data_IF_942638044479
#
_entry.id   IF_942638044479
#
_cell.length_a   1.000
_cell.length_b   1.000
_cell.length_c   1.000
_cell.angle_alpha   90.00
_cell.angle_beta   90.00
_cell.angle_gamma   90.00
#
_symmetry.space_group_name_H-M   'P 1'
#
loop_
_entity.id
_entity.type
_entity.pdbx_description
1 polymer ?
#
# COMPACT_ATOMS: atom_id res chain seq x y z
N UNK A 1 -5.71 -6.68 -15.71
CA UNK A 1 -7.10 -6.60 -15.31
C UNK A 1 -8.13 -8.11 -15.18
N UNK A 2 -8.22 -8.31 -14.12
CA UNK A 2 -9.62 -9.06 -14.19
C UNK A 2 -10.95 -8.67 -14.81
N UNK A 3 -11.69 -9.15 -15.37
CA UNK A 3 -13.01 -8.57 -15.39
C UNK A 3 -13.92 -8.59 -14.13
N UNK A 4 -13.85 -10.21 -13.75
CA UNK A 4 -14.04 -10.76 -12.28
C UNK A 4 -13.80 -10.18 -10.90
N UNK A 5 -12.79 -9.35 -11.02
CA UNK A 5 -12.92 -8.79 -9.54
C UNK A 5 -13.35 -7.33 -9.99
N UNK A 6 -14.44 -7.00 -10.75
CA UNK A 6 -15.11 -5.92 -10.68
C UNK A 6 -16.46 -6.17 -10.79
N UNK A 7 -16.95 -7.64 -10.84
CA UNK A 7 -18.26 -8.41 -11.28
C UNK A 7 -18.92 -8.24 -12.26
N UNK A 8 -18.37 -8.03 -13.39
CA UNK A 8 -18.12 -8.26 -14.81
C UNK A 8 -17.93 -9.32 -15.43
N UNK A 9 -18.60 -9.99 -17.04
CA UNK A 9 -18.04 -10.78 -17.54
C UNK A 9 -16.87 -10.77 -18.50
N UNK A 10 -17.21 -9.41 -18.87
CA UNK A 10 -15.76 -9.39 -20.26
C UNK A 10 -15.67 -7.55 -20.49
N UNK A 11 -15.00 -7.71 -21.58
CA UNK A 11 -15.17 -5.78 -22.11
C UNK A 11 -14.73 -4.79 -21.27
N UNK A 12 -13.83 -4.57 -20.53
CA UNK A 12 -13.96 -3.19 -19.66
C UNK A 12 -13.74 -2.07 -20.78
N UNK A 13 -14.48 -0.92 -20.54
CA UNK A 13 -14.95 -0.56 -21.66
C UNK A 13 -13.91 0.81 -22.05
N UNK A 14 -12.72 0.57 -21.50
CA UNK A 14 -11.07 1.32 -21.99
C UNK A 14 -10.84 2.69 -20.99
N UNK A 15 -11.50 2.67 -20.09
CA UNK A 15 -11.05 4.12 -19.15
C UNK A 15 -10.44 3.93 -19.04
N UNK A 16 -9.13 4.54 -19.27
CA UNK A 16 -7.53 5.06 -18.71
C UNK A 16 -7.62 6.45 -18.52
N UNK A 17 -6.62 6.78 -17.71
CA UNK A 17 -6.27 8.12 -17.60
C UNK A 17 -4.64 8.69 -18.12
N UNK A 18 -4.73 9.72 -17.73
CA UNK A 18 -3.63 10.66 -18.32
C UNK A 18 -2.34 10.56 -17.20
N UNK A 19 -0.92 10.60 -16.84
CA UNK A 19 -0.08 10.53 -16.15
C UNK A 19 -0.74 11.82 -15.53
N UNK A 20 -0.89 13.21 -16.06
CA UNK A 20 -1.01 14.12 -15.08
C UNK A 20 -2.36 14.34 -14.02
N UNK A 21 -3.43 13.67 -14.19
CA UNK A 21 -3.86 13.04 -13.31
C UNK A 21 -3.86 12.16 -12.41
N UNK A 22 -2.67 11.07 -12.92
CA UNK A 22 -2.23 9.87 -11.87
C UNK A 22 -1.51 10.87 -11.09
N UNK A 23 -0.45 11.89 -11.22
CA UNK A 23 0.78 12.63 -10.33
C UNK A 23 0.04 13.58 -9.83
N UNK A 24 -1.63 13.43 -9.71
CA UNK A 24 -1.93 14.65 -8.41
C UNK A 24 -2.41 13.80 -7.03
N UNK A 25 -2.02 12.43 -7.55
CA UNK A 25 -2.48 11.92 -6.08
C UNK A 25 -0.84 11.33 -5.51
N UNK A 26 -0.66 11.02 -4.12
CA UNK A 26 0.12 11.17 -3.43
C UNK A 26 0.81 9.80 -4.25
N UNK A 27 2.01 10.08 -3.84
CA UNK A 27 2.90 8.37 -5.09
C UNK A 27 2.56 7.32 -4.02
N UNK A 28 2.29 7.10 -2.71
CA UNK A 28 2.08 6.02 -1.84
C UNK A 28 0.14 5.64 -2.33
N UNK A 29 0.07 5.35 -3.64
CA UNK A 29 -1.10 4.56 -3.58
C UNK A 29 -1.36 3.51 -3.64
N UNK A 30 -2.48 3.08 -2.87
CA UNK A 30 -2.28 1.31 -2.07
C UNK A 30 -1.57 1.75 -0.75
N UNK A 31 -1.67 2.71 -0.38
CA UNK A 31 -0.95 3.00 1.25
C UNK A 31 0.60 2.25 1.44
N UNK A 32 1.05 1.35 -0.06
CA UNK A 32 2.44 1.04 0.35
C UNK A 32 3.48 2.09 0.22
N UNK A 33 4.13 2.61 1.44
CA UNK A 33 5.46 3.02 1.65
C UNK A 33 6.90 2.08 1.62
N UNK A 34 6.74 0.85 1.82
CA UNK A 34 8.07 -0.03 1.72
C UNK A 34 7.55 -1.84 1.60
N UNK A 35 7.97 -1.95 0.46
CA UNK A 35 7.54 -2.96 -0.09
C UNK A 35 8.82 -4.34 0.65
N UNK A 36 8.59 -5.06 1.20
CA UNK A 36 9.63 -6.52 1.51
C UNK A 36 10.12 -6.40 0.32
N UNK A 37 11.37 -7.18 0.96
CA UNK A 37 12.79 -7.59 0.02
C UNK A 37 12.78 -9.01 0.37
N UNK A 38 12.98 -10.01 -0.91
CA UNK A 38 13.25 -11.29 -0.39
C UNK A 38 14.86 -11.22 -0.11
N UNK A 39 15.64 -10.23 -0.39
CA UNK A 39 17.07 -10.53 -0.28
C UNK A 39 17.58 -11.42 -1.11
N UNK A 40 18.83 -12.42 -0.86
CA UNK A 40 19.01 -14.12 -1.08
C UNK A 40 18.56 -15.05 -0.52
N UNK A 41 16.87 -14.67 0.36
CA UNK A 41 16.39 -15.48 1.45
C UNK A 41 16.49 -17.24 0.65
N UNK A 42 16.37 -17.26 -0.58
CA UNK A 42 15.67 -18.42 -1.38
C UNK A 42 16.78 -18.88 -2.12
N UNK A 43 18.13 -18.53 -1.60
CA UNK A 43 19.78 -19.11 -1.91
C UNK A 43 20.27 -20.11 -0.66
N UNK A 44 19.95 -19.61 0.35
CA UNK A 44 20.40 -20.25 1.69
C UNK A 44 19.98 -21.34 1.77
N UNK A 45 21.02 -22.24 2.30
CA UNK A 45 20.91 -23.66 2.82
C UNK A 45 19.78 -23.75 4.17
N UNK A 46 18.93 -24.21 4.02
CA UNK A 46 17.99 -24.21 5.39
C UNK A 46 17.96 -25.45 6.03
N UNK A 47 17.26 -25.49 7.17
CA UNK A 47 16.96 -26.28 8.07
C UNK A 47 15.36 -26.01 8.48
N UNK A 48 14.69 -27.00 8.62
CA UNK A 48 13.32 -26.88 8.45
C UNK A 48 12.83 -27.10 10.48
N UNK A 49 11.60 -26.49 10.69
CA UNK A 49 11.55 -26.63 12.10
C UNK A 49 10.45 -27.28 12.58
N UNK A 50 9.78 -28.14 12.11
CA UNK A 50 8.42 -29.14 12.09
C UNK A 50 8.04 -29.17 13.54
N UNK A 51 6.93 -28.64 13.66
CA UNK A 51 6.36 -28.55 15.44
C UNK A 51 4.79 -28.59 15.30
N UNK A 52 4.44 -28.46 16.75
CA UNK A 52 3.01 -28.39 17.21
C UNK A 52 2.15 -27.14 16.59
N UNK A 53 2.80 -26.14 17.25
CA UNK A 53 2.64 -24.88 16.50
C UNK A 53 2.25 -24.51 14.79
N UNK A 54 2.43 -25.53 14.00
CA UNK A 54 1.80 -25.70 12.85
C UNK A 54 1.48 -26.48 12.02
N UNK A 55 1.15 -26.99 13.58
CA UNK A 55 -0.07 -28.73 13.15
C UNK A 55 0.45 -29.94 12.66
N UNK A 56 1.98 -29.61 12.98
CA UNK A 56 2.88 -31.04 12.76
C UNK A 56 3.16 -30.90 10.80
N UNK A 57 2.75 -29.95 9.87
CA UNK A 57 3.34 -30.32 8.71
C UNK A 57 4.48 -29.97 8.50
N UNK A 58 5.06 -31.24 8.30
CA UNK A 58 6.45 -31.25 7.80
C UNK A 58 7.20 -30.97 6.50
N UNK A 59 6.39 -30.59 5.39
CA UNK A 59 6.78 -29.73 4.15
C UNK A 59 6.52 -28.77 4.28
N UNK A 60 5.53 -27.54 5.20
CA UNK A 60 6.00 -26.65 5.65
C UNK A 60 7.30 -25.60 5.51
N UNK A 61 8.04 -24.89 4.24
CA UNK A 61 8.73 -24.21 4.10
C UNK A 61 8.81 -23.15 4.66
N UNK A 62 8.38 -22.54 5.47
CA UNK A 62 7.80 -21.19 5.58
C UNK A 62 8.10 -21.22 7.02
N UNK A 63 8.58 -21.78 7.87
CA UNK A 63 9.06 -21.95 9.17
C UNK A 63 10.73 -22.70 9.12
N UNK A 64 11.38 -22.00 8.44
CA UNK A 64 13.47 -22.55 8.93
C UNK A 64 13.96 -22.09 9.06
N UNK A 65 15.20 -22.28 9.78
CA UNK A 65 16.15 -21.57 9.39
C UNK A 65 17.21 -21.75 8.74
N UNK A 66 18.34 -20.94 7.90
CA UNK A 66 18.70 -20.77 7.17
C UNK A 66 20.12 -20.93 7.78
N UNK A 67 21.02 -20.88 6.67
CA UNK A 67 22.93 -20.49 6.51
C UNK A 67 23.63 -19.60 5.59
N UNK A 68 23.61 -17.82 5.75
CA UNK A 68 23.97 -17.22 4.70
C UNK A 68 25.57 -17.79 4.62
N UNK A 69 26.19 -18.65 5.78
CA UNK A 69 27.61 -18.33 5.53
C UNK A 69 27.64 -19.77 4.66
N UNK A 70 26.23 -20.53 4.56
CA UNK A 70 26.91 -22.03 4.38
C UNK A 70 27.68 -23.13 4.94
N UNK A 71 27.70 -22.76 6.22
CA UNK A 71 28.57 -23.21 7.20
C UNK A 71 28.22 -24.45 8.06
N UNK A 72 26.82 -24.41 8.22
CA UNK A 72 26.39 -25.55 8.65
C UNK A 72 25.61 -24.96 10.13
N UNK A 73 25.77 -23.68 10.53
CA UNK A 73 25.55 -22.89 12.05
C UNK A 73 24.04 -22.25 10.58
N UNK A 74 23.05 -22.91 11.14
CA UNK A 74 21.98 -22.24 10.80
C UNK A 74 20.74 -21.33 11.85
N UNK A 75 20.40 -20.31 11.52
CA UNK A 75 19.91 -19.04 12.19
C UNK A 75 18.07 -18.52 11.51
N UNK A 76 17.83 -18.72 12.76
CA UNK A 76 16.05 -17.92 11.93
C UNK A 76 15.19 -17.62 13.30
N UNK A 77 14.49 -17.34 13.36
CA UNK A 77 13.64 -16.94 14.22
C UNK A 77 11.90 -17.63 13.70
N UNK A 78 11.07 -18.12 14.42
CA UNK A 78 9.86 -19.40 15.13
C UNK A 78 9.20 -18.60 15.85
N UNK A 79 7.70 -18.25 15.57
CA UNK A 79 6.67 -18.08 16.42
C UNK A 79 6.00 -19.51 17.47
N UNK A 80 5.76 -19.39 18.77
CA UNK A 80 5.22 -20.45 19.00
C UNK A 80 3.85 -20.24 20.15
N UNK A 81 2.92 -20.03 19.64
CA UNK A 81 1.66 -19.60 20.50
C UNK A 81 0.91 -20.42 21.41
N UNK A 82 1.89 -21.39 22.36
CA UNK A 82 1.62 -21.86 23.17
C UNK A 82 2.86 -22.52 24.22
N UNK A 83 2.82 -22.40 25.40
CA UNK A 83 3.80 -22.84 26.55
C UNK A 83 3.94 -24.09 26.08
N UNK A 84 4.82 -24.55 26.46
CA UNK A 84 5.13 -26.26 26.34
C UNK A 84 5.26 -26.82 24.99
N UNK A 85 5.33 -25.66 23.39
CA UNK A 85 4.95 -26.46 22.10
C UNK A 85 6.02 -27.30 21.80
N UNK A 86 6.01 -28.36 21.24
CA UNK A 86 7.20 -29.30 20.72
C UNK A 86 7.49 -28.78 19.35
N UNK A 87 8.83 -29.17 18.75
CA UNK A 87 9.05 -29.23 17.62
C UNK A 87 10.52 -30.25 17.80
N UNK A 88 10.71 -30.41 16.35
CA UNK A 88 12.32 -30.58 15.93
C UNK A 88 12.86 -30.26 14.70
N UNK A 89 14.31 -30.29 14.58
CA UNK A 89 14.82 -29.90 13.18
C UNK A 89 14.53 -30.76 12.41
N UNK A 90 14.26 -30.82 10.18
CA UNK A 90 14.78 -31.68 9.63
C UNK A 90 15.82 -31.18 8.52
N UNK A 91 15.95 -31.93 8.32
CA UNK A 91 17.66 -31.30 6.58
C UNK A 91 16.70 -31.28 5.47
N UNK A 92 15.51 -31.96 5.43
CA UNK A 92 14.63 -31.58 4.33
C UNK A 92 13.33 -31.30 4.58
N UNK A 93 12.40 -30.84 4.11
CA UNK A 93 11.09 -30.88 3.98
C UNK A 93 10.40 -32.56 3.45
N UNK A 94 9.74 -32.89 4.64
CA UNK A 94 9.09 -34.26 4.33
C UNK A 94 8.01 -34.46 5.51
N UNK A 95 6.82 -35.42 4.46
CA UNK A 95 5.63 -35.91 5.48
C UNK A 95 5.94 -36.97 6.37
N UNK A 96 7.08 -37.15 6.04
CA UNK A 96 7.60 -38.33 7.46
C UNK A 96 8.47 -37.99 8.24
N UNK A 97 9.09 -36.71 8.49
CA UNK A 97 10.29 -35.72 8.98
C UNK A 97 11.23 -36.50 8.58
N UNK A 98 11.65 -36.93 7.23
CA UNK A 98 13.00 -37.73 7.02
C UNK A 98 14.41 -36.52 7.21
N UNK A 99 15.17 -37.66 7.92
CA UNK A 99 16.49 -37.08 8.51
C UNK A 99 15.99 -35.99 9.41
N UNK A 100 15.33 -36.01 10.65
CA UNK A 100 15.04 -35.32 11.48
C UNK A 100 15.93 -35.73 13.31
N UNK A 101 16.01 -34.76 13.81
CA UNK A 101 17.47 -34.39 14.51
C UNK A 101 16.47 -33.58 15.42
N UNK A 102 16.71 -34.58 17.03
CA UNK A 102 15.65 -33.38 17.85
C UNK A 102 16.79 -33.71 19.46
N UNK A 103 16.50 -33.47 20.53
CA UNK A 103 16.98 -33.38 21.90
C UNK A 103 16.63 -34.15 23.14
N UNK A 104 18.06 -35.38 23.21
CA UNK A 104 17.60 -36.17 24.20
C UNK A 104 17.86 -35.52 24.93
N UNK A 105 16.61 -35.75 26.82
CA UNK A 105 17.38 -35.92 28.06
C UNK A 105 17.15 -33.99 28.31
N UNK A 106 16.79 -32.59 26.92
CA UNK A 106 17.43 -31.53 26.77
C UNK A 106 18.70 -31.04 27.29
N UNK A 107 19.35 -31.44 26.78
CA UNK A 107 20.91 -31.01 27.35
C UNK A 107 21.31 -29.91 25.63
N UNK A 108 20.30 -29.62 25.04
CA UNK A 108 21.09 -28.71 23.81
C UNK A 108 22.02 -29.31 22.76
N UNK A 109 21.66 -30.56 23.18
CA UNK A 109 22.94 -31.57 22.12
C UNK A 109 21.30 -32.04 20.89
N UNK A 110 21.52 -32.45 19.74
CA UNK A 110 21.42 -32.90 18.64
C UNK A 110 21.48 -34.18 18.31
N UNK A 111 20.26 -35.03 18.19
CA UNK A 111 20.59 -36.40 17.74
C UNK A 111 19.74 -36.90 16.82
N UNK A 112 19.83 -37.77 15.79
CA UNK A 112 19.50 -38.48 14.65
C UNK A 112 18.12 -39.39 15.90
N UNK A 113 16.95 -38.66 15.02
CA UNK A 113 15.59 -39.13 15.69
C UNK A 113 15.12 -39.00 17.47
N UNK A 114 16.35 -38.04 18.02
CA UNK A 114 15.86 -37.84 19.07
C UNK A 114 14.72 -37.19 19.32
N UNK A 115 14.06 -37.00 21.20
CA UNK A 115 13.29 -36.39 21.97
C UNK A 115 12.55 -35.47 20.95
N UNK A 116 11.56 -34.68 20.97
CA UNK A 116 11.10 -33.72 20.56
C UNK A 116 11.89 -32.40 21.44
N UNK A 117 11.89 -31.34 20.91
CA UNK A 117 12.81 -30.06 21.65
C UNK A 117 10.95 -29.12 21.92
N UNK A 118 11.07 -29.07 23.27
CA UNK A 118 10.41 -27.90 23.92
C UNK A 118 10.57 -26.33 24.17
N UNK A 119 9.64 -25.99 23.48
CA UNK A 119 9.87 -24.53 24.08
C UNK A 119 8.79 -24.13 25.23
N UNK A 120 9.52 -23.82 26.23
CA UNK A 120 8.92 -23.62 27.76
C UNK A 120 7.61 -22.32 27.99
N UNK A 121 7.77 -21.75 27.05
CA UNK A 121 6.54 -20.53 26.87
C UNK A 121 6.34 -19.98 25.82
N UNK A 122 4.91 -19.46 25.28
CA UNK A 122 4.80 -18.86 24.37
C UNK A 122 5.65 -17.30 23.86
N UNK A 123 5.75 -17.60 22.29
CA UNK A 123 6.34 -16.49 21.87
C UNK A 123 7.35 -16.18 20.78
N UNK A 124 7.99 -15.82 20.49
CA UNK A 124 9.12 -15.57 18.94
C UNK A 124 10.62 -16.30 19.65
N UNK A 125 10.94 -16.90 19.26
CA UNK A 125 12.15 -17.36 19.69
C UNK A 125 13.06 -17.64 18.62
N UNK A 126 14.59 -16.78 18.93
CA UNK A 126 15.49 -16.49 18.15
C UNK A 126 15.72 -18.33 18.47
N UNK A 127 16.22 -18.66 17.12
CA UNK A 127 17.02 -20.50 17.05
C UNK A 127 17.89 -20.86 16.19
N UNK A 128 19.31 -20.79 16.81
CA UNK A 128 20.68 -21.31 16.48
C UNK A 128 20.78 -22.68 16.56
N UNK A 129 21.27 -23.75 15.04
CA UNK A 129 21.09 -24.83 15.13
C UNK A 129 22.59 -24.94 14.56
N UNK A 130 23.39 -25.31 15.17
CA UNK A 130 24.60 -25.57 14.61
C UNK A 130 25.23 -27.42 14.47
N UNK A 131 25.28 -27.37 12.98
CA UNK A 131 25.31 -29.23 12.79
C UNK A 131 26.92 -29.50 12.54
N UNK A 132 27.92 -28.58 13.05
CA UNK A 132 29.35 -29.00 13.11
C UNK A 132 29.50 -29.59 14.51
N UNK A 133 28.81 -29.15 15.50
CA UNK A 133 29.25 -29.84 16.99
C UNK A 133 27.50 -30.74 17.39
N UNK A 134 26.81 -30.50 16.38
CA UNK A 134 25.43 -30.71 16.69
C UNK A 134 24.46 -30.29 18.01
N UNK A 135 24.87 -28.76 18.42
CA UNK A 135 23.48 -28.01 19.26
C UNK A 135 22.82 -27.68 18.69
N UNK A 136 22.22 -26.73 19.82
CA UNK A 136 21.25 -25.94 19.19
C UNK A 136 20.78 -24.82 20.65
N UNK A 137 20.41 -23.25 20.15
CA UNK A 137 20.04 -22.50 21.57
C UNK A 137 18.78 -22.35 20.99
N UNK A 138 18.37 -21.48 22.39
CA UNK A 138 16.65 -21.29 21.84
C UNK A 138 17.30 -19.90 23.00
N UNK A 139 16.63 -19.16 22.19
CA UNK A 139 16.50 -17.66 23.08
C UNK A 139 15.31 -16.84 22.90
N UNK A 140 14.10 -16.21 23.47
CA UNK A 140 13.19 -15.71 23.44
C UNK A 140 13.57 -14.36 23.04
N UNK A 141 12.64 -13.43 22.05
CA UNK A 141 12.88 -12.40 21.93
C UNK A 141 11.24 -11.69 21.66
N UNK A 142 11.94 -10.58 22.55
CA UNK A 142 10.26 -9.30 22.23
C UNK A 142 10.74 -8.34 21.42
N UNK A 143 10.25 -8.03 20.48
CA UNK A 143 10.49 -7.19 19.01
C UNK A 143 9.79 -5.72 19.47
N UNK A 144 10.53 -4.50 19.54
CA UNK A 144 9.96 -3.40 19.34
C UNK A 144 10.30 -2.55 18.21
N UNK A 145 9.14 -1.76 17.68
CA UNK A 145 9.99 -0.29 17.26
C UNK A 145 10.49 0.92 18.39
N UNK A 146 11.43 1.51 18.22
CA UNK A 146 11.80 2.50 19.46
C UNK A 146 12.60 3.67 17.90
N UNK A 147 12.63 5.03 18.63
CA UNK A 147 13.38 6.06 17.19
C UNK A 147 12.53 7.44 17.94
N UNK A 148 13.09 8.54 17.16
CA UNK A 148 12.30 9.98 17.53
C UNK A 148 11.50 9.95 16.69
N UNK A 149 10.99 9.28 15.69
CA UNK A 149 9.59 9.16 15.18
C UNK A 149 8.12 8.48 16.17
N UNK A 150 8.89 8.15 17.39
CA UNK A 150 7.43 7.69 18.48
C UNK A 150 7.35 8.48 19.51
N UNK A 151 5.31 9.51 19.13
CA UNK A 151 5.01 10.39 20.04
C UNK A 151 5.48 10.73 22.00
N UNK A 152 5.33 9.16 22.05
CA UNK A 152 5.36 8.81 23.20
C UNK A 152 7.05 9.24 23.69
N UNK A 153 8.10 9.69 22.93
CA UNK A 153 9.84 9.52 23.09
C UNK A 153 10.70 8.85 22.47
N UNK A 154 11.91 9.69 22.37
CA UNK A 154 12.66 8.22 21.80
C UNK A 154 13.49 7.22 21.88
N UNK A 155 13.28 7.24 23.37
CA UNK A 155 13.74 5.83 23.89
C UNK A 155 12.30 4.61 24.29
N UNK A 156 11.61 5.04 23.82
CA UNK A 156 10.31 4.26 24.03
C UNK A 156 9.91 3.52 23.42
N UNK A 157 9.87 2.23 23.44
CA UNK A 157 9.77 1.38 23.01
C UNK A 157 8.19 0.40 22.49
N UNK A 158 7.44 0.27 21.14
CA UNK A 158 6.35 -0.04 20.94
C UNK A 158 6.49 -1.07 20.59
N UNK A 159 6.05 -2.75 21.23
CA UNK A 159 5.91 -4.07 21.04
C UNK A 159 5.25 -4.31 19.72
N UNK A 160 5.53 -5.32 18.94
CA UNK A 160 5.23 -5.66 18.05
C UNK A 160 4.13 -6.77 18.56
N UNK A 161 3.31 -7.17 17.51
CA UNK A 161 2.47 -8.53 18.07
C UNK A 161 2.59 -9.47 16.67
N UNK A 162 2.24 -11.06 16.86
CA UNK A 162 2.00 -11.90 16.11
C UNK A 162 0.83 -11.95 14.91
N UNK A 163 0.97 -11.98 13.92
CA UNK A 163 0.05 -12.26 12.74
C UNK A 163 0.51 -13.24 12.12
N UNK A 164 -0.58 -14.40 12.23
CA UNK A 164 0.03 -15.97 11.86
C UNK A 164 -0.48 -15.81 10.01
N UNK A 165 -1.65 -14.81 9.71
CA UNK A 165 -1.72 -15.00 8.33
C UNK A 165 -0.74 -14.12 7.64
N UNK A 166 -0.19 -13.53 8.19
CA UNK A 166 1.29 -12.86 7.80
C UNK A 166 2.16 -13.55 7.85
N UNK A 167 2.71 -14.15 8.90
CA UNK A 167 3.88 -14.46 9.20
C UNK A 167 4.86 -13.28 9.66
N UNK A 168 4.61 -12.62 10.12
CA UNK A 168 5.17 -11.33 10.70
C UNK A 168 4.69 -11.30 12.35
N UNK A 169 5.92 -10.40 12.60
CA UNK A 169 5.35 -9.37 13.73
C UNK A 169 4.61 -7.88 12.78
N UNK A 170 3.67 -7.82 13.88
CA UNK A 170 3.48 -6.08 13.15
C UNK A 170 2.94 -5.64 14.52
N UNK A 171 2.61 -4.23 13.87
CA UNK A 171 2.15 -3.39 14.98
C UNK A 171 1.51 -1.67 14.26
N UNK A 172 0.07 -1.44 14.69
CA UNK A 172 -0.86 -0.35 13.85
C UNK A 172 -0.42 0.70 14.90
N UNK A 173 0.01 1.81 14.45
CA UNK A 173 0.86 3.24 15.31
C UNK A 173 0.79 4.48 14.36
N UNK A 174 0.26 5.50 15.26
CA UNK A 174 0.84 7.11 14.91
C UNK A 174 2.26 7.29 15.46
N UNK A 175 2.63 7.76 14.15
CA UNK A 175 3.91 8.26 14.06
C UNK A 175 4.41 9.92 13.46
N UNK A 176 5.37 10.48 14.29
CA UNK A 176 5.73 11.82 13.60
C UNK A 176 6.46 12.09 12.54
N UNK A 177 7.16 12.52 11.98
CA UNK A 177 7.87 12.90 11.13
C UNK A 177 9.60 12.61 11.82
N UNK A 178 10.44 11.85 11.38
CA UNK A 178 11.59 11.29 12.44
C UNK A 178 11.39 9.83 12.01
N UNK A 179 12.52 9.08 12.58
CA UNK A 179 13.33 7.96 12.43
C UNK A 179 12.88 7.21 13.47
N UNK A 180 13.09 5.31 13.17
CA UNK A 180 12.77 4.49 13.86
C UNK A 180 13.79 3.43 13.17
N UNK A 181 14.16 3.07 14.48
CA UNK A 181 14.55 1.37 14.10
C UNK A 181 13.41 -0.05 14.83
N UNK A 182 14.01 -1.13 14.28
CA UNK A 182 13.30 -2.31 15.16
C UNK A 182 14.48 -2.65 16.34
N UNK A 183 14.25 -3.13 17.84
CA UNK A 183 14.83 -3.93 18.76
C UNK A 183 14.74 -4.79 18.92
N UNK A 184 15.53 -5.83 19.39
CA UNK A 184 14.78 -7.13 20.12
C UNK A 184 15.25 -6.59 21.96
N UNK A 185 14.13 -6.98 22.48
CA UNK A 185 14.27 -7.23 24.45
C UNK A 185 14.23 -6.00 24.76
N UNK A 186 13.83 -4.59 24.21
CA UNK A 186 14.19 -3.55 24.90
C UNK A 186 15.81 -3.09 24.95
N UNK A 187 16.34 -3.72 24.18
CA UNK A 187 18.02 -4.05 24.28
C UNK A 187 19.03 -3.42 23.49
N UNK A 188 19.48 -2.33 23.62
CA UNK A 188 20.40 -2.07 22.45
C UNK A 188 21.32 -2.70 21.50
N UNK A 189 21.74 -4.00 22.57
CA UNK A 189 22.15 -5.37 21.78
C UNK A 189 21.82 -5.78 20.40
N UNK A 190 20.55 -5.59 20.38
CA UNK A 190 19.81 -6.18 19.09
C UNK A 190 19.10 -5.12 18.27
N UNK A 191 19.45 -4.10 17.22
CA UNK A 191 18.89 -3.37 16.73
C UNK A 191 18.89 -3.44 15.49
N UNK A 192 17.93 -3.81 14.43
CA UNK A 192 17.72 -3.86 12.71
C UNK A 192 17.43 -2.09 12.25
N UNK A 193 18.24 -2.10 11.42
CA UNK A 193 17.78 -0.82 10.61
C UNK A 193 18.10 -1.05 9.05
N UNK A 194 17.90 -0.27 7.89
CA UNK A 194 18.09 -0.36 6.49
C UNK A 194 18.63 0.57 5.90
N UNK A 195 20.22 0.15 5.86
CA UNK A 195 21.26 1.12 5.16
C UNK A 195 21.15 1.40 3.64
N UNK A 196 20.28 1.05 2.70
CA UNK A 196 19.86 1.33 1.64
C UNK A 196 18.92 1.49 1.17
N UNK A 197 17.88 2.14 1.82
CA UNK A 197 16.59 2.30 2.00
C UNK A 197 15.83 1.09 0.90
N UNK A 198 16.14 -0.05 1.05
CA UNK A 198 16.07 -1.31 0.03
C UNK A 198 14.92 -2.25 0.93
N UNK A 199 14.57 -2.01 2.19
CA UNK A 199 13.48 -3.05 2.36
C UNK A 199 14.52 -4.37 3.12
N UNK A 200 15.70 -4.22 3.00
CA UNK A 200 16.49 -5.28 3.83
C UNK A 200 17.12 -4.88 5.07
N UNK A 201 17.02 -5.31 6.25
CA UNK A 201 17.38 -4.78 7.59
C UNK A 201 18.63 -5.58 7.85
N UNK A 202 19.28 -5.08 8.59
CA UNK A 202 20.91 -5.11 8.83
C UNK A 202 21.48 -4.83 10.42
N UNK A 203 21.86 -5.70 10.82
CA UNK A 203 22.50 -5.49 12.61
C UNK A 203 23.16 -3.62 12.41
N UNK A 204 22.29 -3.46 13.36
CA UNK A 204 23.19 -1.95 13.88
C UNK A 204 23.16 -0.85 12.73
N UNK A 205 22.14 -1.48 11.25
CA UNK A 205 22.13 -0.48 10.06
C UNK A 205 21.36 1.23 10.76
N UNK A 206 20.87 2.02 9.61
CA UNK A 206 20.46 3.11 9.55
C UNK A 206 18.98 2.95 10.06
N UNK A 207 19.31 4.03 10.62
CA UNK A 207 17.49 4.38 11.48
C UNK A 207 16.44 4.27 10.17
N UNK A 208 15.22 3.81 10.06
CA UNK A 208 14.42 3.80 8.90
C UNK A 208 13.65 5.58 8.84
N UNK A 209 13.80 5.95 8.09
CA UNK A 209 12.84 7.70 7.86
C UNK A 209 11.51 7.55 7.83
N UNK A 210 10.70 7.81 8.51
CA UNK A 210 9.36 7.83 8.20
C UNK A 210 8.58 9.43 8.56
N UNK A 211 7.59 9.67 7.60
CA UNK A 211 6.68 10.72 8.31
C UNK A 211 5.84 10.98 9.27
N UNK A 212 4.89 12.11 9.13
CA UNK A 212 3.85 12.09 10.01
C UNK A 212 2.98 10.62 9.36
N UNK A 213 1.84 10.35 10.01
CA UNK A 213 0.69 9.34 9.58
C UNK A 213 0.28 8.10 10.59
N UNK A 214 -0.42 7.63 10.06
CA UNK A 214 -0.83 6.25 10.79
C UNK A 214 -0.62 5.09 9.89
N UNK A 215 0.26 4.06 10.51
CA UNK A 215 1.16 3.15 9.56
C UNK A 215 0.72 1.79 10.37
N UNK A 216 0.83 0.50 9.35
CA UNK A 216 0.63 -0.48 9.77
C UNK A 216 2.09 -1.11 9.70
N UNK A 217 2.89 -1.51 10.11
CA UNK A 217 4.41 -1.76 10.37
C UNK A 217 4.56 -3.42 10.51
N UNK A 218 5.20 -4.10 9.43
CA UNK A 218 5.56 -5.77 9.56
C UNK A 218 7.14 -5.86 9.44
N UNK A 219 7.28 -6.58 10.82
CA UNK A 219 8.71 -7.41 10.39
C UNK A 219 8.93 -8.54 10.39
N UNK A 220 8.87 -8.96 9.09
CA UNK A 220 9.33 -10.22 8.84
C UNK A 220 10.99 -10.78 9.05
N UNK A 221 10.85 -11.80 10.33
CA UNK A 221 12.54 -11.76 10.62
C UNK A 221 12.11 -13.75 10.80
N UNK A 222 11.16 -14.13 10.53
CA UNK A 222 11.12 -15.91 10.22
C UNK A 222 11.98 -16.47 8.82
N UNK A 223 12.46 -15.41 8.28
CA UNK A 223 13.20 -15.88 6.92
C UNK A 223 14.86 -15.05 6.96
N UNK A 224 15.94 -15.51 6.23
CA UNK A 224 17.04 -15.65 6.56
C UNK A 224 17.30 -13.83 6.66
N UNK A 225 16.71 -13.11 5.40
CA UNK A 225 17.28 -11.86 5.38
C UNK A 225 16.05 -10.88 5.72
N UNK A 226 16.24 -10.68 6.95
CA UNK A 226 15.01 -9.83 7.76
C UNK A 226 14.71 -8.47 6.57
N UNK A 227 13.58 -8.21 7.12
CA UNK A 227 12.98 -7.48 5.79
C UNK A 227 11.27 -6.73 6.61
N UNK A 228 11.22 -5.74 6.45
CA UNK A 228 10.28 -5.08 6.66
C UNK A 228 8.80 -4.40 5.60
N UNK A 229 7.87 -4.33 5.76
CA UNK A 229 6.89 -3.57 5.15
C UNK A 229 5.85 -2.46 5.72
N UNK A 230 6.19 -1.00 5.62
CA UNK A 230 5.36 0.04 6.00
C UNK A 230 4.27 0.26 4.80
N UNK A 231 3.05 0.05 5.53
CA UNK A 231 1.74 0.40 4.78
C UNK A 231 1.46 2.21 5.62
N UNK A 232 0.78 2.55 4.91
CA UNK A 232 0.14 3.82 5.56
C UNK A 232 -1.03 3.27 5.97
N UNK A 233 -1.56 3.46 6.56
CA UNK A 233 -3.00 3.31 7.42
C UNK A 233 -4.50 4.98 6.46
N UNK A 234 -3.43 5.50 6.38
CA UNK A 234 -3.93 6.76 5.66
C UNK A 234 -3.14 7.64 4.31
N UNK A 235 -3.83 6.68 3.49
CA UNK A 235 -3.48 7.44 2.38
C UNK A 235 -4.95 8.02 1.48
N UNK A 236 -4.65 8.54 0.08
CA UNK A 236 -5.86 9.01 -0.70
C UNK A 236 -6.16 7.41 -1.16
N UNK A 237 -7.15 6.76 -0.65
CA UNK A 237 -8.46 6.03 -1.59
C UNK A 237 -8.62 5.93 -2.72
N UNK A 238 -9.08 7.11 -2.99
CA UNK A 238 -9.40 7.22 -4.43
C UNK A 238 -8.51 7.26 -5.77
N UNK A 239 -7.25 6.82 -5.00
CA UNK A 239 -6.40 6.65 -6.69
C UNK A 239 -6.45 4.79 -6.98
N UNK A 240 -7.74 4.75 -7.17
CA UNK A 240 -8.22 3.51 -8.07
C UNK A 240 -7.37 3.46 -9.56
N UNK A 241 -6.24 3.40 -9.48
CA UNK A 241 -5.53 2.81 -10.71
C UNK A 241 -5.40 1.43 -10.56
N UNK A 242 -5.60 0.87 -11.78
CA UNK A 242 -4.71 -0.77 -12.18
C UNK A 242 -3.18 0.18 -13.39
N UNK A 243 -2.52 -0.79 -12.80
CA UNK A 243 -0.89 0.14 -13.09
C UNK A 243 -0.10 -1.84 -14.24
N UNK A 244 -0.49 -2.82 -13.50
CA UNK A 244 0.35 -3.78 -13.89
C UNK A 244 -0.05 -3.93 -15.58
N UNK A 245 0.86 -3.91 -16.29
CA UNK A 245 1.42 -4.35 -17.63
C UNK A 245 0.63 -3.13 -18.67
N UNK A 246 0.78 -1.95 -17.71
CA UNK A 246 0.41 -0.52 -18.06
C UNK A 246 1.38 0.28 -18.41
N UNK A 247 1.83 0.97 -19.18
CA UNK A 247 2.76 2.47 -19.27
C UNK A 247 1.61 3.60 -19.31
N UNK A 248 2.45 4.18 -17.72
CA UNK A 248 1.69 5.82 -17.31
C UNK A 248 1.60 6.78 -18.29
N UNK A 249 2.65 6.51 -19.23
CA UNK A 249 2.50 7.56 -20.68
C UNK A 249 1.39 6.79 -21.71
N UNK A 250 0.92 8.12 -22.17
CA UNK A 250 -0.26 7.31 -23.27
C UNK A 250 0.61 7.76 -24.43
N UNK A 251 1.79 6.64 -24.98
CA UNK A 251 2.44 7.23 -26.15
C UNK A 251 1.75 6.68 -27.47
N UNK A 252 0.64 5.83 -27.18
CA UNK A 252 -0.52 5.67 -28.94
C UNK A 252 -1.59 5.38 -27.63
N UNK A 253 -2.16 6.36 -28.90
CA UNK A 253 -4.20 6.66 -28.50
C UNK A 253 -4.48 5.17 -28.66
N UNK A 254 -4.22 4.39 -29.49
CA UNK A 254 -5.05 3.04 -30.03
C UNK A 254 -4.98 1.82 -28.82
N UNK A 255 -3.40 2.03 -27.93
CA UNK A 255 -3.08 0.59 -27.20
C UNK A 255 -3.73 1.06 -26.17
N UNK A 256 -4.54 0.30 -25.11
CA UNK A 256 -5.26 0.18 -23.99
C UNK A 256 -4.31 0.28 -22.76
N UNK A 257 -3.26 -0.03 -23.17
CA UNK A 257 -1.57 -0.57 -22.31
C UNK A 257 -0.91 0.88 -22.08
N UNK A 258 -1.40 1.90 -22.98
CA UNK A 258 -1.05 3.09 -22.63
C UNK A 258 -1.48 3.89 -22.25
N UNK A 259 -1.42 4.20 -20.48
CA UNK A 259 -1.98 5.19 -19.47
C UNK A 259 -2.81 4.03 -18.56
N UNK A 260 -2.74 4.52 -16.98
CA UNK A 260 -3.14 3.39 -16.30
C UNK A 260 -5.01 3.44 -16.59
N UNK A 261 -4.78 2.32 -16.26
CA UNK A 261 -6.75 1.77 -16.07
C UNK A 261 -7.66 2.46 -14.75
N UNK A 262 -8.55 2.60 -14.95
CA UNK A 262 -9.64 3.43 -13.32
C UNK A 262 -10.41 2.48 -13.25
N UNK A 263 -10.30 1.78 -12.00
CA UNK A 263 -11.24 0.79 -11.34
C UNK A 263 -12.20 1.53 -10.21
N UNK A 264 -12.66 3.10 -10.92
CA UNK A 264 -13.66 3.63 -9.68
C UNK A 264 -14.87 2.98 -9.54
N UNK A 265 -15.64 2.83 -10.79
CA UNK A 265 -17.07 1.97 -10.77
C UNK A 265 -16.96 0.93 -11.26
N UNK A 266 -17.37 -0.02 -10.35
CA UNK A 266 -17.21 -1.33 -9.78
C UNK A 266 -18.55 -1.92 -9.82
N UNK A 267 -19.22 -3.19 -10.45
CA UNK A 267 -20.82 -4.09 -10.23
C UNK A 267 -20.30 -4.62 -8.85
N UNK A 268 -19.65 -4.45 -8.05
CA UNK A 268 -19.63 -5.46 -6.36
C UNK A 268 -19.90 -3.97 -5.56
N UNK A 269 -20.05 -5.10 -4.49
CA UNK A 269 -21.32 -4.26 -3.32
C UNK A 269 -20.30 -4.22 -2.57
N UNK A 270 -20.22 -3.39 -1.40
CA UNK A 270 -19.29 -2.87 -0.12
C UNK A 270 -19.16 -4.36 0.41
N UNK A 271 -20.04 -5.65 0.61
CA UNK A 271 -19.59 -6.74 1.64
C UNK A 271 -19.15 -7.28 0.11
N UNK A 272 -18.75 -7.27 -1.02
CA UNK A 272 -18.04 -8.52 -2.13
C UNK A 272 -18.32 -9.17 -2.58
N UNK A 273 -20.52 -9.21 -2.74
CA UNK A 273 -20.94 -9.54 -3.52
C UNK A 273 -21.56 -9.15 -5.04
N UNK A 274 -20.74 -10.12 -5.88
CA UNK A 274 -21.23 -9.58 -7.55
C UNK A 274 -22.39 -9.09 -7.88
N UNK A 275 -22.72 -7.94 -8.60
CA UNK A 275 -24.46 -7.58 -9.37
C UNK A 275 -24.52 -9.03 -9.63
N UNK A 276 -26.32 -8.31 -10.06
CA UNK A 276 -27.18 -9.25 -10.48
C UNK A 276 -26.92 -9.50 -11.73
N UNK A 277 -26.52 -8.92 -12.54
CA UNK A 277 -26.15 -9.04 -13.96
C UNK A 277 -24.69 -8.96 -14.41
N UNK A 278 -23.92 -9.64 -14.99
CA UNK A 278 -22.23 -9.63 -15.53
C UNK A 278 -22.22 -8.39 -16.60
N UNK A 279 -22.88 -8.20 -17.34
CA UNK A 279 -22.84 -7.01 -18.60
C UNK A 279 -23.89 -6.24 -17.92
N UNK A 280 -24.93 -5.93 -17.36
CA UNK A 280 -25.45 -4.71 -16.55
C UNK A 280 -25.28 -4.05 -15.47
N UNK A 281 -24.45 -3.37 -15.08
CA UNK A 281 -24.30 -3.03 -13.37
C UNK A 281 -25.51 -2.53 -12.55
N UNK A 282 -24.88 -3.03 -11.51
CA UNK A 282 -26.26 -2.60 -10.50
C UNK A 282 -26.08 -1.31 -9.81
N UNK A 283 -24.95 -0.87 -10.29
CA UNK A 283 -24.13 0.33 -9.80
C UNK A 283 -25.08 1.68 -10.01
N UNK A 284 -25.41 2.65 -9.01
CA UNK A 284 -26.42 3.82 -9.38
C UNK A 284 -25.04 4.94 -9.76
N UNK A 285 -24.96 5.68 -10.38
CA UNK A 285 -24.37 6.70 -10.83
C UNK A 285 -24.94 8.30 -9.73
N UNK A 286 -24.00 8.22 -8.87
CA UNK A 286 -23.93 9.59 -8.52
C UNK A 286 -24.00 10.78 -8.70
N UNK A 287 -24.99 11.65 -9.42
CA UNK A 287 -25.54 12.69 -10.54
C UNK A 287 -25.34 13.91 -9.23
N UNK A 288 -25.47 13.48 -8.36
CA UNK A 288 -25.25 14.80 -7.04
C UNK A 288 -24.70 13.91 -5.61
N UNK A 289 -23.79 14.53 -5.01
CA UNK A 289 -23.10 14.13 -3.70
C UNK A 289 -22.29 15.41 -3.19
N UNK A 290 -22.72 15.55 -1.50
CA UNK A 290 -22.32 15.98 -0.57
C UNK A 290 -20.72 16.74 -1.01
N UNK A 291 -19.91 15.70 -1.47
CA UNK A 291 -18.71 16.12 -1.85
C UNK A 291 -18.48 17.37 -2.74
N UNK A 292 -19.35 17.52 -4.07
CA UNK A 292 -19.67 18.20 -4.82
C UNK A 292 -19.99 19.83 -4.02
N UNK A 293 -20.65 19.61 -3.38
CA UNK A 293 -21.36 20.62 -3.07
C UNK A 293 -20.28 20.88 -1.49
N UNK A 294 -19.61 21.05 -1.06
CA UNK A 294 -18.78 20.82 -0.31
C UNK A 294 -17.29 21.69 -0.96
N UNK A 295 -17.05 21.01 -2.15
CA UNK A 295 -15.51 21.60 -2.44
C UNK A 295 -16.46 22.67 -3.35
N UNK A 296 -17.40 22.76 -4.01
CA UNK A 296 -18.27 24.05 -4.51
C UNK A 296 -18.72 25.65 -3.29
N UNK A 297 -18.89 24.97 -2.41
CA UNK A 297 -18.80 25.96 -1.35
C UNK A 297 -17.02 26.48 -0.89
N UNK A 298 -16.33 25.55 -0.84
CA UNK A 298 -14.82 25.88 -0.46
C UNK A 298 -14.05 26.57 -1.86
N UNK A 299 -14.86 26.46 -3.04
CA UNK A 299 -14.16 26.80 -3.76
C UNK A 299 -14.90 28.86 -4.11
N UNK A 300 -15.72 29.04 -3.56
CA UNK A 300 -17.02 30.16 -3.56
C UNK A 300 -15.99 30.77 -3.07
N UNK A 301 -16.22 30.32 -1.41
CA UNK A 301 -15.08 31.18 -0.43
C UNK A 301 -13.85 31.98 -0.82
N UNK A 302 -13.01 30.75 -1.57
CA UNK A 302 -11.81 31.02 -1.49
C UNK A 302 -11.49 32.07 -2.74
N UNK A 303 -12.63 32.08 -3.50
CA UNK A 303 -12.85 33.47 -4.48
C UNK A 303 -12.98 34.82 -4.21
N UNK A 304 -13.84 34.75 -3.26
CA UNK A 304 -14.17 36.26 -3.01
C UNK A 304 -15.16 36.60 -1.82
N UNK A 305 -15.53 35.87 -0.51
CA UNK A 305 -16.73 35.89 0.37
C UNK A 305 -16.32 34.44 1.42
N UNK A 306 -17.03 35.32 2.32
CA UNK A 306 -17.62 34.25 3.49
C UNK A 306 -16.12 34.00 4.36
N UNK A 307 -15.94 33.40 5.44
CA UNK A 307 -14.94 32.54 6.64
C UNK A 307 -14.02 31.54 5.87
N UNK A 308 -12.80 31.53 5.94
CA UNK A 308 -11.87 31.00 5.21
C UNK A 308 -11.64 29.54 5.73
N UNK A 309 -11.61 29.81 7.29
CA UNK A 309 -12.07 28.43 7.97
C UNK A 309 -12.69 27.62 7.88
N UNK A 310 -13.84 28.28 7.28
CA UNK A 310 -14.94 27.01 6.88
C UNK A 310 -14.66 26.53 5.59
N UNK A 311 -13.99 27.31 4.78
CA UNK A 311 -13.41 26.95 3.30
C UNK A 311 -12.48 25.56 3.81
N UNK A 312 -11.60 25.48 4.42
CA UNK A 312 -10.22 24.34 4.69
C UNK A 312 -11.42 23.58 5.38
N UNK A 313 -12.75 23.96 6.24
CA UNK A 313 -13.36 22.40 7.08
C UNK A 313 -13.94 21.67 5.89
N UNK A 314 -14.68 22.36 4.86
CA UNK A 314 -15.18 21.89 3.92
C UNK A 314 -14.40 21.18 3.11
N UNK A 315 -13.37 21.54 2.37
CA UNK A 315 -11.93 20.58 2.03
C UNK A 315 -11.52 19.42 2.86
N UNK A 316 -10.78 19.90 3.95
CA UNK A 316 -10.40 18.46 4.83
C UNK A 316 -11.47 17.97 5.18
N UNK A 317 -12.84 18.16 5.04
CA UNK A 317 -14.08 16.57 5.49
C UNK A 317 -13.72 15.52 4.40
N UNK A 318 -13.57 16.71 2.54
CA UNK A 318 -13.74 15.38 1.84
C UNK A 318 -12.41 14.86 1.80
N UNK A 319 -11.17 15.26 2.07
CA UNK A 319 -10.14 14.22 1.72
C UNK A 319 -10.00 13.61 3.32
N UNK A 320 -10.35 13.91 4.81
CA UNK A 320 -10.22 13.07 5.57
C UNK A 320 -11.02 12.08 5.09
N UNK A 321 -12.54 12.13 4.58
CA UNK A 321 -13.22 10.76 4.29
C UNK A 321 -12.22 10.04 3.22
N UNK A 322 -11.96 10.58 2.27
CA UNK A 322 -11.03 9.89 1.02
C UNK A 322 -9.31 9.28 1.99
N UNK A 323 -8.53 9.51 3.22
CA UNK A 323 -8.00 9.08 3.62
C UNK A 323 -8.24 8.20 4.63
N UNK A 324 -9.56 7.92 5.03
CA UNK A 324 -9.93 7.17 6.46
C UNK A 324 -9.81 8.05 7.71
N UNK A 325 -9.14 9.68 7.77
CA UNK A 325 -8.53 9.70 8.97
C UNK A 325 -7.84 11.35 8.41
N UNK A 326 -7.84 11.95 9.79
CA UNK A 326 -6.96 13.44 9.61
C UNK A 326 -6.10 13.59 8.77
N UNK A 327 -5.25 12.76 8.47
CA UNK A 327 -3.88 12.37 7.35
C UNK A 327 -4.01 12.99 5.89
N UNK A 328 -5.45 13.42 5.40
CA UNK A 328 -5.57 13.83 4.48
C UNK A 328 -5.31 15.33 4.13
N UNK A 329 -5.45 16.02 5.50
CA UNK A 329 -5.68 17.69 6.01
C UNK A 329 -4.64 18.32 5.40
N UNK A 330 -5.13 19.31 5.01
CA UNK A 330 -4.12 20.71 4.66
C UNK A 330 -4.18 21.79 5.66
N UNK A 331 -3.85 22.50 5.64
CA UNK A 331 -3.26 23.51 6.55
C UNK A 331 -4.11 24.76 5.52
N UNK A 332 -4.69 25.95 5.93
CA UNK A 332 -4.80 27.02 5.15
C UNK A 332 -4.27 27.68 4.13
N UNK A 333 -2.79 28.16 4.64
CA UNK A 333 -1.89 28.12 3.73
C UNK A 333 -1.69 27.52 2.48
N UNK A 334 -1.96 25.79 2.22
CA UNK A 334 -2.17 25.13 1.08
C UNK A 334 -3.34 25.22 0.27
N UNK A 335 -4.13 26.17 1.16
CA UNK A 335 -6.18 25.77 0.41
C UNK A 335 -5.72 26.87 -0.64
N UNK A 336 -5.23 26.78 -1.94
CA UNK A 336 -5.21 27.55 -2.58
C UNK A 336 -6.27 27.07 -3.95
N UNK A 337 -6.85 27.96 -5.59
CA UNK A 337 -7.68 28.06 -6.03
C UNK A 337 -6.84 26.38 -7.20
N UNK A 338 -5.66 26.38 -6.97
CA UNK A 338 -5.05 25.17 -7.57
C UNK A 338 -5.22 24.18 -6.99
N UNK A 339 -5.09 23.87 -5.77
CA UNK A 339 -5.50 23.02 -5.10
C UNK A 339 -6.70 22.44 -4.47
N UNK A 340 -7.96 23.34 -5.49
CA UNK A 340 -9.31 23.52 -5.05
C UNK A 340 -9.45 22.14 -6.68
N UNK A 341 -8.71 22.92 -7.53
CA UNK A 341 -9.40 22.24 -9.00
C UNK A 341 -8.15 20.89 -9.21
N UNK A 342 -7.63 20.38 -7.60
CA UNK A 342 -6.82 19.33 -8.34
C UNK A 342 -7.80 18.41 -7.36
N UNK A 343 -8.28 19.13 -6.38
CA UNK A 343 -9.11 18.04 -5.23
C UNK A 343 -10.21 17.89 -6.26
N UNK A 344 -10.82 19.20 -6.91
CA UNK A 344 -12.09 18.05 -7.71
C UNK A 344 -11.91 16.98 -8.31
N UNK A 345 -10.62 17.44 -9.48
CA UNK A 345 -10.01 15.82 -9.89
C UNK A 345 -10.21 14.84 -9.12
N UNK A 346 -9.59 14.72 -8.31
CA UNK A 346 -8.81 13.28 -7.70
C UNK A 346 -10.53 12.98 -6.96
N UNK A 347 -11.39 13.66 -7.04
CA UNK A 347 -13.02 13.55 -6.17
C UNK A 347 -13.87 13.24 -7.24
N UNK A 348 -13.95 13.90 -8.23
CA UNK A 348 -15.00 14.10 -9.14
C UNK A 348 -14.77 12.93 -10.59
N UNK A 349 -13.65 13.00 -10.82
CA UNK A 349 -13.16 11.62 -11.52
C UNK A 349 -14.11 11.23 -12.33
N UNK A 350 -14.37 10.85 -13.43
CA UNK A 350 -15.13 10.20 -14.10
C UNK A 350 -17.00 10.04 -13.81
N UNK A 351 -17.11 11.70 -13.28
CA UNK A 351 -18.47 11.82 -13.04
C UNK A 351 -19.03 13.04 -13.99
N UNK A 352 -18.28 13.50 -14.70
CA UNK A 352 -18.78 14.53 -15.64
C UNK A 352 -18.81 16.20 -15.54
N UNK A 353 -17.73 16.49 -14.35
CA UNK A 353 -17.30 17.79 -13.75
C UNK A 353 -16.34 17.97 -14.63
N UNK A 354 -15.20 17.24 -14.99
CA UNK A 354 -14.22 17.75 -15.32
C UNK A 354 -13.80 18.77 -16.22
N UNK A 355 -14.89 18.86 -17.51
CA UNK A 355 -14.47 19.87 -18.58
C UNK A 355 -15.47 21.47 -18.21
N UNK A 356 -16.42 21.24 -17.17
CA UNK A 356 -17.07 22.52 -17.02
C UNK A 356 -16.45 23.10 -15.69
N UNK A 357 -15.39 22.38 -14.96
CA UNK A 357 -14.58 23.10 -13.85
C UNK A 357 -13.20 23.49 -14.43
N UNK A 358 -12.91 22.88 -15.72
CA UNK A 358 -11.67 23.37 -16.05
C UNK A 358 -12.27 24.87 -16.93
N UNK A 359 -13.24 24.68 -17.39
CA UNK A 359 -13.64 26.43 -18.15
C UNK A 359 -13.71 27.21 -16.94
N UNK A 360 -13.87 27.09 -15.98
CA UNK A 360 -14.64 27.62 -14.60
C UNK A 360 -13.06 28.38 -14.19
N UNK A 361 -12.29 27.78 -14.23
CA UNK A 361 -10.81 27.80 -14.01
C UNK A 361 -9.83 28.40 -14.87
N UNK A 362 -10.21 28.51 -16.33
CA UNK A 362 -9.79 29.12 -17.01
C UNK A 362 -8.29 28.23 -17.98
N UNK A 363 -8.89 26.69 -17.50
CA UNK A 363 -8.21 25.82 -18.29
C UNK A 363 -8.07 24.83 -18.64
N UNK A 364 -8.71 25.15 -19.32
CA UNK A 364 -9.65 24.05 -20.86
C UNK A 364 -8.97 24.40 -22.06
N UNK A 365 -9.35 25.77 -22.46
CA UNK A 365 -8.84 26.20 -23.62
C UNK A 365 -7.09 26.90 -23.70
N UNK A 366 -6.75 27.03 -22.26
CA UNK A 366 -5.83 27.90 -22.28
C UNK A 366 -4.17 26.87 -22.67
N UNK A 367 -2.93 27.61 -22.54
CA UNK A 367 -1.61 27.08 -22.95
C UNK A 367 -0.82 26.20 -21.70
N UNK A 368 -1.16 26.98 -20.20
CA UNK A 368 -0.27 26.63 -19.24
C UNK A 368 -1.26 25.45 -18.25
N UNK A 369 -2.74 24.89 -18.94
CA UNK A 369 -2.66 23.34 -18.33
C UNK A 369 -2.82 22.54 -19.43
N UNK A 370 -1.81 21.68 -19.81
CA UNK A 370 -1.41 21.02 -20.62
C UNK A 370 -2.05 19.34 -19.78
N UNK A 371 -2.65 18.85 -20.46
CA UNK A 371 -2.16 17.30 -20.20
C UNK A 371 -2.29 16.26 -21.98
N UNK A 372 -1.75 14.79 -21.23
CA UNK A 372 -1.80 14.51 -22.10
C UNK A 372 -2.82 14.65 -23.84
N UNK A 373 -2.32 14.32 -24.87
CA UNK A 373 -3.26 14.40 -26.16
C UNK A 373 -4.69 15.50 -25.98
N UNK A 374 -4.06 16.52 -24.61
CA UNK A 374 -4.91 17.93 -25.23
C UNK A 374 -4.81 18.53 -26.53
N UNK A 375 -5.61 18.74 -27.36
CA UNK A 375 -5.43 19.45 -28.89
C UNK A 375 -5.47 18.65 -29.41
N UNK A 376 -5.04 17.18 -29.51
CA UNK A 376 -4.67 15.86 -30.57
C UNK A 376 -3.38 15.98 -30.50
N UNK A 377 -2.34 16.59 -29.21
CA UNK A 377 -1.39 16.20 -29.46
C UNK A 377 -0.63 15.87 -28.50
N UNK A 378 0.26 14.73 -28.20
CA UNK A 378 0.37 13.91 -27.36
C UNK A 378 1.13 14.59 -26.54
N UNK A 379 2.19 15.95 -25.92
CA UNK A 379 2.51 16.74 -25.09
C UNK A 379 1.40 17.52 -24.68
N UNK A 380 0.39 17.48 -25.01
CA UNK A 380 -0.75 18.57 -25.32
C UNK A 380 -0.67 20.07 -26.01
N UNK A 381 -1.40 20.68 -26.79
CA UNK A 381 -1.08 21.73 -26.96
C UNK A 381 -2.90 22.58 -26.65
N UNK A 382 -2.46 24.17 -26.13
CA UNK A 382 -3.60 24.88 -26.27
C UNK A 382 -5.05 24.91 -27.22
N UNK A 383 -6.22 25.37 -27.33
CA UNK A 383 -7.14 25.53 -28.01
C UNK A 383 -7.96 26.34 -27.92
N UNK A 384 -8.51 27.45 -29.59
CA UNK A 384 -8.70 28.12 -28.89
C UNK A 384 -10.18 28.13 -27.95
N UNK A 385 -10.02 29.38 -27.80
CA UNK A 385 -11.46 29.72 -26.28
C UNK A 385 -12.41 29.20 -26.80
N UNK A 386 -13.17 29.74 -27.97
CA UNK A 386 -14.33 29.12 -28.48
C UNK A 386 -14.88 28.00 -27.78
N UNK A 387 -13.91 26.99 -28.01
CA UNK A 387 -14.49 25.51 -27.38
C UNK A 387 -14.92 25.43 -26.05
N UNK A 388 -14.52 26.72 -25.49
CA UNK A 388 -15.21 26.61 -23.84
C UNK A 388 -16.85 26.56 -24.01
N UNK A 389 -17.34 27.17 -25.16
CA UNK A 389 -18.80 26.42 -25.22
C UNK A 389 -19.04 25.24 -26.36
N UNK A 390 -19.72 24.40 -26.54
CA UNK A 390 -19.97 23.43 -27.64
C UNK A 390 -20.49 24.38 -28.92
N UNK A 391 -20.34 24.10 -30.27
CA UNK A 391 -21.12 24.18 -31.32
C UNK A 391 -22.66 23.99 -31.16
N UNK A 392 -23.88 25.10 -31.85
CA UNK A 392 -25.14 24.68 -31.73
C UNK A 392 -25.30 23.15 -33.00
N UNK A 393 -25.84 22.24 -32.69
CA UNK A 393 -25.59 21.30 -33.77
C UNK A 393 -26.09 21.85 -35.21
N UNK A 394 -25.66 21.56 -36.45
CA UNK A 394 -26.01 22.29 -37.85
C UNK A 394 -27.66 21.72 -37.95
N UNK A 395 -27.86 21.01 -37.67
CA UNK A 395 -29.16 20.12 -38.29
C UNK A 395 -30.44 21.42 -36.96
N UNK A 396 -29.67 22.02 -36.16
CA UNK A 396 -30.67 22.88 -35.26
C UNK A 396 -30.57 24.29 -35.74
N UNK A 397 -29.73 24.35 -36.17
CA UNK A 397 -29.44 25.63 -37.12
C UNK A 397 -30.36 25.65 -38.41
N UNK A 398 -30.34 24.78 -38.81
CA UNK A 398 -30.82 23.96 -40.35
C UNK A 398 -32.27 24.53 -40.11
N UNK A 399 -32.76 23.69 -39.11
CA UNK A 399 -34.55 23.92 -38.67
C UNK A 399 -34.74 24.82 -38.06
N UNK A 400 -34.05 26.11 -37.31
CA UNK A 400 -34.52 26.71 -36.63
C UNK A 400 -33.40 28.38 -36.96
N UNK A 401 -34.56 29.15 -38.26
CA UNK A 401 -33.57 30.20 -38.59
C UNK A 401 -33.16 31.44 -37.08
N UNK A 402 -33.51 31.44 -36.22
CA UNK A 402 -33.79 31.79 -35.04
C UNK A 402 -31.46 31.59 -34.17
N UNK A 403 -31.87 30.75 -34.35
CA UNK A 403 -30.75 29.95 -33.21
C UNK A 403 -29.34 30.83 -34.45
N UNK A 404 -28.61 31.79 -33.64
CA UNK A 404 -27.22 31.87 -34.25
C UNK A 404 -25.85 31.12 -33.69
N UNK A 405 -25.13 30.37 -34.10
CA UNK A 405 -23.77 29.92 -33.99
C UNK A 405 -22.93 30.63 -32.99
N UNK A 406 -22.42 29.95 -32.01
CA UNK A 406 -21.79 30.47 -30.77
C UNK A 406 -20.28 30.93 -32.12
N UNK A 407 -19.92 32.04 -31.05
CA UNK A 407 -19.04 32.74 -32.49
C UNK A 407 -17.75 31.88 -32.37
N UNK A 408 -16.90 31.57 -33.38
CA UNK A 408 -15.87 30.62 -33.62
C UNK A 408 -16.46 29.56 -34.24
N UNK A 409 -17.18 29.14 -34.54
CA UNK A 409 -17.55 27.69 -35.13
C UNK A 409 -18.15 27.55 -36.38
#
# INVERSE_FOLDING_TARGET
MSPAESGVSGAWGGMRTTREFVEKFPKDIGGIIVVPNEGNSVSYSKLYVPGAYQGWDGTNTKTSLSSPANNKIFEGHVYFPTDNSPFFFTKVPSSSFALRLGDNGADGTLESNGDTIRVPTAGMYEIKANLNNNTYTLQKQVWSIVGDAIPAGPTTDLDLTWNASKNALEIAVDLKAGHFKFRANHDSAINLGDNAANGLLAQDGTEIQIGNGSYLIRLYIGRPDYTYEILSTSFDTRGLFYTNGQNLDINDVTLFTDGYAIRKFRNITSTGAVGSNKDFPDTDFPMFRLADVLLMGSEAIVRGGGDRSLALDYFNRVRHRAYGGSGGGISDADLTLQMLIDERARELYWECHRRTDLVRFGKFSNTDYLWAWKGGVKAGKGVESFRDVFPIPSSDLSANPHLLQNPGY
#
